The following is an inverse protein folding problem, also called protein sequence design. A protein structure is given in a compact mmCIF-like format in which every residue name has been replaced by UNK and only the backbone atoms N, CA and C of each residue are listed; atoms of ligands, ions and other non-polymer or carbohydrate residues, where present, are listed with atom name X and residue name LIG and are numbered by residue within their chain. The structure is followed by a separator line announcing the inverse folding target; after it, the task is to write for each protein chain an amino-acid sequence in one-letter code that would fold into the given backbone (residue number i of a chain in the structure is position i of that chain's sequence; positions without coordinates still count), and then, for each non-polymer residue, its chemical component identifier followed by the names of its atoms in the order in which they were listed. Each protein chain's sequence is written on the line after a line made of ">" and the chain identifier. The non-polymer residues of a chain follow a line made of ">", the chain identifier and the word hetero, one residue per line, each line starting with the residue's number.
data_IF_632237936171
#
_entry.id   IF_632237936171
#
_cell.length_a   1.000
_cell.length_b   1.000
_cell.length_c   1.000
_cell.angle_alpha   90.00
_cell.angle_beta   90.00
_cell.angle_gamma   90.00
#
_symmetry.space_group_name_H-M   'P 1'
#
loop_
_entity.id
_entity.type
_entity.pdbx_description
1 polymer ?
#
# COMPACT_ATOMS: atom_id res chain seq x y z
N UNK A 1 -2.33 9.76 28.66
CA UNK A 1 -2.88 10.14 27.94
C UNK A 1 -2.04 10.80 26.54
N UNK A 2 -1.84 11.91 26.11
CA UNK A 2 -1.09 12.81 25.27
C UNK A 2 -0.22 12.07 25.04
N UNK A 3 0.78 11.07 25.72
CA UNK A 3 2.33 10.38 25.60
C UNK A 3 1.94 8.82 24.52
N UNK A 4 0.27 8.69 25.28
CA UNK A 4 0.26 7.26 23.99
C UNK A 4 -0.57 7.80 22.45
N UNK A 5 -1.43 8.99 22.39
CA UNK A 5 -1.71 9.40 21.57
C UNK A 5 -0.53 10.11 20.14
N UNK A 6 0.63 10.92 20.96
CA UNK A 6 1.47 11.29 20.24
C UNK A 6 2.53 9.77 19.29
N UNK A 7 2.50 8.13 20.56
CA UNK A 7 2.74 7.81 20.17
C UNK A 7 2.21 6.61 19.08
N UNK A 8 1.34 6.68 18.83
CA UNK A 8 0.35 6.07 17.76
C UNK A 8 0.38 7.19 16.62
N UNK A 9 0.33 8.46 16.56
CA UNK A 9 0.82 8.86 15.53
C UNK A 9 2.35 9.10 14.99
N UNK A 10 3.08 8.63 15.57
CA UNK A 10 4.46 8.54 15.19
C UNK A 10 3.92 7.11 14.60
N UNK A 11 3.44 6.07 15.08
CA UNK A 11 3.84 4.56 14.40
C UNK A 11 2.69 5.01 13.03
N UNK A 12 1.83 5.78 12.97
CA UNK A 12 1.31 5.81 11.79
C UNK A 12 1.86 6.60 10.57
N UNK A 13 2.71 7.35 11.57
CA UNK A 13 3.42 8.12 10.63
C UNK A 13 4.95 7.52 9.94
N UNK A 14 5.25 6.70 10.46
CA UNK A 14 6.20 5.59 10.03
C UNK A 14 5.81 4.45 9.02
N UNK A 15 4.46 4.29 9.46
CA UNK A 15 3.54 3.51 8.53
C UNK A 15 3.76 4.07 6.98
N UNK A 16 3.15 5.37 7.35
CA UNK A 16 2.91 6.38 5.84
C UNK A 16 4.61 6.10 5.28
N UNK A 17 5.65 6.29 5.87
CA UNK A 17 7.02 6.49 5.34
C UNK A 17 7.72 5.42 4.48
N UNK A 18 7.28 4.20 5.60
CA UNK A 18 7.46 3.30 4.41
C UNK A 18 6.58 2.65 3.09
N UNK A 19 5.35 3.01 3.32
CA UNK A 19 4.39 2.83 1.84
C UNK A 19 5.33 3.70 0.77
N UNK A 20 5.69 4.69 1.43
CA UNK A 20 5.89 6.26 0.68
C UNK A 20 7.50 5.02 -0.24
N UNK A 21 8.14 4.68 0.28
CA UNK A 21 9.74 3.77 0.42
C UNK A 21 9.04 2.31 -0.74
N UNK A 22 7.70 1.48 -0.43
CA UNK A 22 7.43 0.71 -1.04
C UNK A 22 6.96 1.48 -2.53
N UNK A 23 6.30 2.13 -2.66
CA UNK A 23 5.61 2.78 -3.51
C UNK A 23 7.35 3.32 -4.85
N UNK A 24 7.84 4.27 -3.98
CA UNK A 24 9.56 4.83 -4.44
C UNK A 24 9.93 3.10 -5.05
N UNK A 25 10.26 2.35 -4.80
CA UNK A 25 10.91 1.27 -5.10
C UNK A 25 10.21 0.18 -6.25
N UNK A 26 8.85 0.35 -5.99
CA UNK A 26 7.51 -0.32 -7.30
C UNK A 26 7.81 0.52 -8.38
N UNK A 27 7.92 1.79 -8.51
CA UNK A 27 7.81 2.41 -9.72
C UNK A 27 9.45 2.51 -10.48
N UNK A 28 10.30 2.42 -9.55
CA UNK A 28 11.89 2.49 -9.88
C UNK A 28 12.60 1.04 -10.26
N UNK A 29 11.74 0.08 -9.69
CA UNK A 29 12.46 -1.87 -9.83
C UNK A 29 11.30 -2.32 -10.42
N UNK A 30 10.17 -2.11 -9.94
CA UNK A 30 9.02 -3.00 -10.08
C UNK A 30 9.21 -4.35 -8.89
N UNK A 31 9.50 -4.04 -7.71
CA UNK A 31 9.53 -5.26 -7.06
C UNK A 31 9.64 -4.43 -5.58
N UNK A 32 8.85 -4.73 -5.15
CA UNK A 32 8.72 -4.10 -3.53
C UNK A 32 9.84 -5.38 -2.45
N UNK A 33 10.72 -4.36 -1.56
CA UNK A 33 11.73 -4.99 -0.98
C UNK A 33 10.98 -5.79 0.68
N UNK A 34 11.11 -7.31 0.29
CA UNK A 34 10.40 -7.80 1.72
C UNK A 34 10.73 -7.16 3.16
N UNK A 35 12.21 -6.32 3.20
CA UNK A 35 12.38 -5.37 4.40
C UNK A 35 11.09 -4.85 4.77
N UNK A 36 10.66 -3.66 3.59
CA UNK A 36 9.70 -3.28 3.93
C UNK A 36 8.34 -3.64 4.08
N UNK A 37 7.74 -4.54 3.75
CA UNK A 37 6.88 -5.39 4.13
C UNK A 37 6.85 -5.82 5.81
N UNK A 38 8.38 -6.77 5.45
CA UNK A 38 8.30 -6.79 7.15
C UNK A 38 8.58 -5.93 8.45
N UNK A 39 8.88 -4.49 8.11
CA UNK A 39 8.85 -3.67 8.79
C UNK A 39 7.21 -3.01 8.89
N UNK A 40 6.66 -2.66 8.12
CA UNK A 40 5.15 -2.30 8.13
C UNK A 40 4.70 -3.76 9.42
N UNK A 41 4.64 -5.02 9.12
CA UNK A 41 3.89 -6.34 10.15
C UNK A 41 4.59 -5.90 11.31
N UNK A 42 5.82 -5.79 11.48
CA UNK A 42 6.87 -5.36 12.97
C UNK A 42 6.04 -4.20 13.51
N UNK A 43 6.08 -3.14 12.93
CA UNK A 43 5.42 -1.82 13.28
C UNK A 43 3.79 -1.86 13.65
N UNK A 44 3.47 -2.72 13.14
CA UNK A 44 1.71 -3.37 13.32
C UNK A 44 1.85 -3.66 15.22
N UNK A 45 2.43 -4.44 15.83
CA UNK A 45 2.33 -4.55 17.41
C UNK A 45 2.57 -3.69 18.40
N UNK A 46 3.88 -3.00 17.73
CA UNK A 46 4.11 -1.26 18.47
C UNK A 46 2.83 -0.33 18.24
N UNK A 47 2.27 -0.43 17.18
CA UNK A 47 0.88 0.34 17.05
C UNK A 47 -0.06 -0.24 18.26
N UNK A 48 -0.91 -1.40 18.45
CA UNK A 48 -1.58 -2.01 18.86
C UNK A 48 -1.12 -1.44 20.58
N UNK A 49 -0.10 -1.57 20.91
CA UNK A 49 0.28 -1.25 22.63
C UNK A 49 0.63 -0.22 22.67
N UNK A 50 0.61 0.70 21.41
CA UNK A 50 0.79 2.60 21.83
C UNK A 50 -0.89 2.99 21.86
N UNK A 51 -1.72 2.72 20.89
CA UNK A 51 -2.48 3.05 20.30
C UNK A 51 -3.77 3.29 21.92
N UNK A 52 -4.22 4.44 22.47
CA UNK A 52 -5.70 4.60 23.30
C UNK A 52 -6.78 4.03 22.73
N UNK A 53 -6.61 3.88 21.39
CA UNK A 53 -8.15 3.48 20.58
C UNK A 53 -7.83 1.48 21.29
N UNK A 54 -9.55 0.90 20.82
CA UNK A 54 -9.37 -0.65 21.22
C UNK A 54 -9.16 -1.10 19.59
N UNK A 55 -8.25 -1.86 19.72
CA UNK A 55 -8.36 -1.74 18.41
C UNK A 55 -8.21 -3.91 18.47
N UNK A 56 -9.44 -4.25 17.48
CA UNK A 56 -9.48 -5.25 17.33
C UNK A 56 -8.21 -6.27 16.41
N UNK A 57 -7.46 -6.57 16.72
CA UNK A 57 -6.21 -7.34 16.89
C UNK A 57 -6.49 -8.22 16.12
N UNK A 58 -7.36 -9.42 17.09
CA UNK A 58 -7.30 -10.52 16.22
C UNK A 58 -7.96 -10.71 14.82
N UNK A 59 -9.36 -9.94 14.44
CA UNK A 59 -9.82 -9.44 13.49
C UNK A 59 -9.02 -9.29 12.31
N UNK A 60 -8.31 -8.17 12.94
CA UNK A 60 -7.25 -7.36 12.04
C UNK A 60 -5.61 -8.63 11.49
N UNK A 61 -5.79 -9.61 12.03
CA UNK A 61 -5.25 -10.78 11.89
C UNK A 61 -5.54 -11.86 11.06
N UNK A 62 -6.61 -12.12 11.15
CA UNK A 62 -7.87 -12.74 10.26
C UNK A 62 -7.93 -12.19 9.13
N UNK A 63 -8.16 -10.87 8.85
CA UNK A 63 -8.13 -10.17 7.59
C UNK A 63 -6.54 -10.41 6.76
N UNK A 64 -5.36 -10.48 7.44
CA UNK A 64 -4.40 -10.46 7.06
C UNK A 64 -4.26 -11.91 6.40
N UNK A 65 -4.05 -13.06 7.28
CA UNK A 65 -4.37 -14.27 7.06
C UNK A 65 -5.14 -14.36 5.65
N UNK A 66 -6.37 -14.15 5.55
CA UNK A 66 -6.83 -14.45 4.34
C UNK A 66 -6.67 -13.91 3.37
N UNK A 67 -6.30 -12.06 3.15
CA UNK A 67 -5.69 -11.50 2.26
C UNK A 67 -4.14 -11.96 1.51
N UNK A 68 -3.07 -12.77 2.90
CA UNK A 68 -2.07 -13.49 2.64
C UNK A 68 -2.05 -14.85 1.48
N UNK A 69 -3.54 -15.40 1.98
CA UNK A 69 -3.47 -16.75 1.77
C UNK A 69 -4.54 -16.55 0.10
N UNK A 70 -5.08 -15.51 -0.46
CA UNK A 70 -5.73 -15.18 -1.26
C UNK A 70 -4.79 -14.38 -2.08
N UNK A 71 -4.53 -13.66 -1.85
CA UNK A 71 -3.38 -12.87 -2.93
C UNK A 71 -2.16 -14.04 -3.01
N UNK A 72 -1.72 -14.80 -2.36
CA UNK A 72 -0.68 -15.74 -2.85
C UNK A 72 -1.02 -16.68 -3.60
N UNK A 73 -2.22 -17.06 -3.55
CA UNK A 73 -2.60 -17.97 -4.54
C UNK A 73 -3.00 -17.22 -6.01
N UNK A 74 -3.67 -15.80 -5.85
CA UNK A 74 -3.41 -15.31 -6.82
C UNK A 74 -2.10 -15.25 -7.83
N UNK A 75 -1.03 -15.01 -7.19
CA UNK A 75 0.20 -14.73 -7.53
C UNK A 75 0.67 -16.05 -7.89
N UNK A 76 0.62 -17.31 -7.45
CA UNK A 76 0.67 -18.60 -8.03
C UNK A 76 -0.12 -18.78 -9.48
N UNK A 77 -1.25 -18.50 -9.60
CA UNK A 77 -2.11 -18.05 -11.02
C UNK A 77 -1.54 -17.36 -12.08
N UNK A 78 -0.41 -16.48 -11.82
CA UNK A 78 0.08 -15.18 -12.19
C UNK A 78 -0.98 -14.47 -12.82
N UNK A 79 -1.72 -14.13 -11.89
CA UNK A 79 -2.58 -12.86 -11.79
C UNK A 79 -2.08 -11.54 -11.45
N UNK A 80 -1.48 -11.95 -9.85
CA UNK A 80 -1.06 -10.76 -9.37
C UNK A 80 0.36 -11.22 -8.57
N UNK A 81 0.92 -9.70 -8.61
CA UNK A 81 2.55 -9.73 -8.11
C UNK A 81 2.40 -10.26 -6.99
N UNK A 82 3.25 -11.08 -6.23
CA UNK A 82 3.74 -11.60 -5.09
C UNK A 82 4.14 -10.67 -3.97
N UNK A 83 4.88 -9.59 -4.63
CA UNK A 83 5.34 -8.43 -3.71
C UNK A 83 3.89 -7.56 -3.55
N UNK A 84 2.98 -7.40 -4.20
CA UNK A 84 1.71 -6.48 -4.25
C UNK A 84 1.17 -7.11 -3.33
N UNK A 85 0.95 -8.47 -3.70
CA UNK A 85 -0.05 -9.23 -2.76
C UNK A 85 0.47 -9.40 -0.78
N UNK A 86 2.13 -9.84 -0.67
CA UNK A 86 2.50 -8.99 0.74
C UNK A 86 2.21 -7.85 0.79
N UNK A 87 2.82 -6.93 0.30
CA UNK A 87 1.97 -5.56 0.49
C UNK A 87 0.83 -5.56 0.74
N UNK A 88 -0.38 -5.51 0.30
CA UNK A 88 -2.05 -5.48 0.23
C UNK A 88 -2.14 -5.88 1.87
N UNK A 89 -1.83 -7.53 1.99
CA UNK A 89 -1.78 -8.02 3.29
C UNK A 89 -1.21 -7.21 4.52
N UNK A 90 -0.05 -6.70 4.12
CA UNK A 90 0.25 -5.80 5.35
C UNK A 90 -0.99 -4.64 5.08
N UNK A 91 -1.09 -3.96 4.28
CA UNK A 91 -1.49 -2.50 4.30
C UNK A 91 -3.35 -3.05 5.39
N UNK A 92 -3.67 -3.97 4.51
CA UNK A 92 -5.45 -4.85 5.20
C UNK A 92 -5.06 -5.33 6.71
N UNK A 93 -3.83 -5.56 6.97
CA UNK A 93 -3.49 -5.45 8.53
C UNK A 93 -3.76 -4.57 9.87
N UNK A 94 -3.37 -3.34 9.00
CA UNK A 94 -3.61 -2.06 9.55
C UNK A 94 -5.16 -1.46 9.48
N UNK A 95 -5.50 -1.90 8.20
CA UNK A 95 -7.18 -1.44 8.01
C UNK A 95 -7.84 -2.08 9.04
N UNK A 96 -7.19 -3.09 9.76
CA UNK A 96 -8.60 -4.04 10.56
C UNK A 96 -10.38 -4.76 9.31
N UNK A 97 -11.15 -5.25 10.25
CA UNK A 97 -12.11 -5.88 9.68
C UNK A 97 -13.21 -4.48 9.49
N UNK A 98 -12.91 -3.54 9.98
CA UNK A 98 -13.96 -2.28 9.59
C UNK A 98 -13.45 -1.62 8.58
N UNK A 99 -11.98 -0.90 7.80
CA UNK A 99 -11.51 -0.19 7.13
C UNK A 99 -11.03 -1.38 5.77
N UNK A 100 -10.96 -2.57 6.08
CA UNK A 100 -10.50 -3.00 5.02
C UNK A 100 -11.07 -3.09 3.49
N UNK A 101 -12.68 -3.46 3.54
CA UNK A 101 -13.42 -3.37 2.25
C UNK A 101 -13.16 -2.04 1.80
N UNK A 102 -13.23 -1.22 2.39
CA UNK A 102 -12.79 0.12 1.46
C UNK A 102 -11.67 0.84 0.99
N UNK A 103 -10.96 0.17 2.12
CA UNK A 103 -9.31 0.06 1.75
C UNK A 103 -9.21 -1.02 0.42
N UNK A 104 -9.59 -2.16 0.38
CA UNK A 104 -9.55 -3.08 -1.04
C UNK A 104 -9.84 -1.72 -2.64
N UNK A 105 -11.30 -1.35 -2.14
CA UNK A 105 -12.21 -0.78 -3.00
C UNK A 105 -11.14 0.47 -3.70
N UNK A 106 -10.65 1.45 -2.94
CA UNK A 106 -9.55 2.32 -3.02
C UNK A 106 -8.54 1.80 -3.74
N UNK A 107 -7.57 0.77 -3.55
CA UNK A 107 -7.42 -0.14 -4.35
C UNK A 107 -7.52 -0.90 -5.47
N UNK A 108 -8.60 -0.55 -6.05
CA UNK A 108 -9.07 -1.71 -6.65
C UNK A 108 -9.56 -0.12 -7.95
N UNK A 109 -9.74 0.82 -7.62
CA UNK A 109 -10.47 2.04 -8.26
C UNK A 109 -8.86 2.57 -8.74
N UNK A 110 -8.05 2.93 -8.31
CA UNK A 110 -6.56 3.43 -8.51
C UNK A 110 -6.15 2.06 -9.45
N UNK A 111 -6.25 1.14 -8.46
CA UNK A 111 -5.27 -0.03 -9.37
C UNK A 111 -5.89 0.19 -11.38
N UNK A 112 -7.64 0.25 -11.39
CA UNK A 112 -8.23 0.14 -12.35
C UNK A 112 -7.95 1.55 -13.48
N UNK A 113 -7.58 2.87 -12.68
CA UNK A 113 -7.41 3.90 -13.42
C UNK A 113 -5.86 3.68 -13.84
N UNK A 114 -4.74 3.44 -12.96
CA UNK A 114 -3.31 2.94 -13.23
C UNK A 114 -3.28 2.01 -14.54
N UNK A 115 -3.93 1.32 -14.52
CA UNK A 115 -4.16 -0.22 -15.58
C UNK A 115 -4.88 0.65 -17.09
N UNK A 116 -5.94 1.17 -16.98
CA UNK A 116 -6.59 2.09 -18.11
C UNK A 116 -5.38 3.25 -18.72
N UNK A 117 -4.67 4.07 -17.81
CA UNK A 117 -4.02 4.86 -18.94
C UNK A 117 -2.71 4.04 -19.12
N UNK A 118 -2.14 2.63 -18.74
CA UNK A 118 -1.11 1.91 -19.39
C UNK A 118 -1.67 1.32 -20.35
N UNK A 119 -3.13 1.26 -20.14
CA UNK A 119 -3.36 0.04 -21.54
C UNK A 119 -3.86 1.19 -23.22
N UNK A 120 -3.25 2.68 -22.30
CA UNK A 120 -4.18 3.38 -23.33
C UNK A 120 -2.45 4.12 -24.11
N UNK A 121 -3.37 4.87 -25.47
CA UNK A 121 -2.06 5.81 -25.49
C UNK A 121 -1.80 7.16 -25.03
N UNK A 122 -2.58 7.27 -23.82
CA UNK A 122 -2.46 8.37 -22.60
C UNK A 122 -0.61 8.07 -23.02
N UNK A 123 -0.47 7.10 -22.33
CA UNK A 123 0.70 6.72 -21.09
C UNK A 123 1.70 7.63 -22.34
N UNK A 124 2.13 7.37 -23.52
CA UNK A 124 2.70 7.90 -24.39
C UNK A 124 2.59 9.62 -24.28
N UNK A 125 1.71 10.35 -24.11
CA UNK A 125 1.73 11.56 -23.94
C UNK A 125 1.95 12.41 -22.40
N UNK A 126 1.63 11.19 -21.04
CA UNK A 126 1.89 11.53 -20.06
C UNK A 126 3.24 11.17 -20.05
N UNK A 127 4.17 10.30 -20.58
CA UNK A 127 5.74 10.16 -20.27
C UNK A 127 6.33 10.98 -20.95
N UNK A 128 6.06 11.90 -22.24
CA UNK A 128 6.32 12.88 -22.60
C UNK A 128 6.28 13.92 -22.00
N UNK A 129 5.03 14.14 -21.32
CA UNK A 129 4.90 15.24 -20.28
C UNK A 129 5.79 15.46 -19.29
N UNK A 130 5.86 14.18 -18.33
CA UNK A 130 7.38 14.13 -17.70
C UNK A 130 8.56 13.82 -17.79
N UNK A 131 8.79 13.25 -19.12
CA UNK A 131 10.55 13.67 -19.61
C UNK A 131 10.30 14.98 -19.91
N UNK A 132 9.93 15.97 -20.42
CA UNK A 132 10.01 17.76 -20.38
C UNK A 132 9.74 18.20 -19.18
N UNK A 133 9.55 17.85 -17.89
CA UNK A 133 9.69 18.06 -16.70
C UNK A 133 10.80 17.48 -15.71
N UNK A 134 11.88 16.68 -17.00
CA UNK A 134 12.92 16.38 -16.22
C UNK A 134 12.74 14.82 -14.96
N UNK A 135 11.54 14.73 -15.31
CA UNK A 135 11.32 13.19 -14.70
C UNK A 135 11.65 12.23 -15.39
N UNK A 136 12.77 11.64 -15.90
CA UNK A 136 12.95 10.58 -16.59
C UNK A 136 12.36 8.86 -15.98
N UNK A 137 12.34 9.07 -14.41
CA UNK A 137 11.85 7.88 -14.08
C UNK A 137 10.31 7.58 -14.27
N UNK A 138 9.75 8.31 -13.85
CA UNK A 138 8.22 8.55 -14.12
C UNK A 138 7.77 7.97 -15.79
N UNK A 139 8.65 8.83 -16.52
CA UNK A 139 8.55 8.95 -17.77
C UNK A 139 8.25 7.36 -18.41
N UNK A 140 10.28 6.60 -17.83
CA UNK A 140 10.00 4.91 -18.14
C UNK A 140 9.31 3.89 -17.65
N UNK A 141 8.94 4.57 -16.61
CA UNK A 141 7.46 3.57 -15.66
C UNK A 141 6.14 4.12 -16.67
N UNK A 142 5.83 5.03 -17.07
CA UNK A 142 4.96 4.57 -17.78
C UNK A 142 5.24 4.25 -19.28
N UNK A 143 6.69 3.90 -19.96
CA UNK A 143 6.44 3.19 -21.14
C UNK A 143 6.99 1.78 -20.65
N UNK A 144 7.16 1.39 -19.62
CA UNK A 144 7.63 0.19 -18.95
C UNK A 144 5.78 -0.55 -19.43
N UNK A 145 6.62 -2.09 -19.81
CA UNK A 145 5.58 -3.20 -19.74
C UNK A 145 4.39 -3.71 -18.69
N UNK A 146 5.49 -3.76 -17.40
CA UNK A 146 4.94 -3.85 -16.25
C UNK A 146 3.96 -2.78 -15.44
N UNK A 147 3.07 -3.10 -14.53
CA UNK A 147 2.19 -2.21 -14.08
C UNK A 147 2.61 -2.33 -12.65
N UNK A 148 2.99 -0.61 -11.92
CA UNK A 148 3.24 -0.79 -10.75
C UNK A 148 1.92 -0.56 -9.80
N UNK A 149 1.70 -1.80 -9.28
CA UNK A 149 0.43 -1.94 -8.36
C UNK A 149 0.81 -1.68 -6.88
N UNK A 150 2.22 -1.22 -6.46
CA UNK A 150 2.83 -0.77 -5.19
C UNK A 150 2.04 0.48 -5.14
N UNK A 151 1.71 1.57 -6.04
CA UNK A 151 1.26 2.78 -5.50
C UNK A 151 -0.22 2.63 -5.56
N UNK A 152 -1.01 1.76 -6.08
CA UNK A 152 -2.43 1.63 -5.97
C UNK A 152 -2.53 1.47 -4.23
N UNK A 153 -1.56 0.25 -3.70
CA UNK A 153 -1.72 -0.32 -2.22
C UNK A 153 -1.53 0.71 -1.46
N UNK A 154 -0.63 1.42 -1.88
CA UNK A 154 0.12 2.66 -1.23
C UNK A 154 -1.19 3.80 -0.85
N UNK A 155 -1.60 4.25 -2.32
CA UNK A 155 -2.97 5.11 -1.64
C UNK A 155 -4.17 4.47 -0.92
N UNK A 156 -4.62 3.28 -0.79
CA UNK A 156 -5.22 2.52 -0.36
C UNK A 156 -4.95 2.67 1.23
N UNK A 157 -3.28 2.27 1.80
CA UNK A 157 -2.57 2.66 2.64
C UNK A 157 -2.91 3.94 3.14
N UNK A 158 -2.63 5.18 2.52
CA UNK A 158 -3.08 6.28 2.93
C UNK A 158 -4.42 6.63 3.61
N UNK A 159 -5.30 5.79 2.91
CA UNK A 159 -6.36 6.49 4.02
C UNK A 159 -6.70 5.41 4.73
N UNK A 160 -6.11 4.53 4.85
CA UNK A 160 -6.24 3.66 6.82
C UNK A 160 -5.19 4.37 7.22
N UNK A 161 -4.27 5.58 7.40
CA UNK A 161 -3.57 5.70 7.85
C UNK A 161 -4.28 7.02 8.26
N UNK A 162 -4.89 7.85 7.35
CA UNK A 162 -5.76 8.95 7.06
C UNK A 162 -6.99 8.96 8.77
N UNK A 163 -7.78 7.72 8.54
CA UNK A 163 -8.69 7.36 9.06
C UNK A 163 -8.26 6.88 10.27
N UNK A 164 -6.90 6.83 10.75
CA UNK A 164 -6.27 5.93 12.41
C UNK A 164 -6.03 6.96 12.63
N UNK A 165 -5.63 8.04 12.03
CA UNK A 165 -4.97 9.64 12.39
C UNK A 165 -6.26 10.27 13.05
N UNK A 166 -7.33 10.03 12.38
CA UNK A 166 -8.47 11.18 12.70
C UNK A 166 -9.24 10.23 13.76
N UNK A 167 -9.43 9.05 14.23
CA UNK A 167 -10.45 7.75 15.13
C UNK A 167 -9.27 8.37 16.55
N UNK A 168 -7.84 8.51 16.06
CA UNK A 168 -7.65 9.21 17.91
C UNK A 168 -7.56 10.45 18.34
#
# INVERSE_FOLDING_TARGET
>A
MFVSVQASQVSVACFVALLLVAAASDVVSYRIPNAVVLAILLLYPVYVVVTPADVDWPWALAVFAAAIVIGMGLSAAGIFGAGDAKLLAAVLLWAGPELAPLTLIICLIIGGVISAIMMTRVRFVLAGAFSSLGSQTLSNALLAKNMPYGVAITAGGFFVAWALMTSV
#
